data_IF_268501862169
#
_entry.id   IF_268501862169
#
_cell.length_a   1.000
_cell.length_b   1.000
_cell.length_c   1.000
_cell.angle_alpha   90.00
_cell.angle_beta   90.00
_cell.angle_gamma   90.00
#
_symmetry.space_group_name_H-M   'P 1'
#
loop_
_entity.id
_entity.type
_entity.pdbx_description
1 polymer ?
#
# COMPACT_ATOMS: atom_id res chain seq x y z
N UNK A 1 18.25 -20.30 18.84
CA UNK A 1 19.33 -21.15 18.46
C UNK A 1 19.15 -20.83 16.64
N UNK A 2 19.48 -19.86 15.85
CA UNK A 2 18.93 -20.03 14.73
C UNK A 2 19.40 -21.18 13.99
N UNK A 3 18.88 -21.62 13.19
CA UNK A 3 18.89 -23.03 12.00
C UNK A 3 19.52 -22.47 10.83
N UNK A 4 21.23 -22.46 11.47
CA UNK A 4 21.98 -22.31 10.37
C UNK A 4 22.59 -23.89 9.95
N UNK A 5 21.94 -24.88 10.00
CA UNK A 5 22.24 -26.16 9.45
C UNK A 5 22.15 -26.37 7.91
N UNK A 6 20.89 -25.68 7.57
CA UNK A 6 20.63 -25.52 5.83
C UNK A 6 20.61 -23.96 5.01
N UNK A 7 21.45 -23.08 5.77
CA UNK A 7 21.83 -21.95 4.68
C UNK A 7 22.62 -22.38 3.38
N UNK A 8 23.56 -23.23 3.84
CA UNK A 8 24.75 -23.04 2.04
C UNK A 8 24.10 -24.44 1.51
N UNK A 9 23.26 -25.44 2.01
CA UNK A 9 22.24 -25.74 0.97
C UNK A 9 21.40 -25.14 0.22
N UNK A 10 20.48 -24.31 0.69
CA UNK A 10 19.17 -23.20 0.16
C UNK A 10 20.02 -22.46 -0.82
N UNK A 11 21.47 -21.52 -0.80
CA UNK A 11 21.85 -21.16 -1.37
C UNK A 11 22.47 -22.10 -3.08
N UNK A 12 22.71 -22.96 -2.81
CA UNK A 12 23.08 -24.05 -3.58
C UNK A 12 21.82 -24.48 -4.88
N UNK A 13 20.72 -24.22 -4.49
CA UNK A 13 19.81 -24.37 -5.14
C UNK A 13 19.84 -23.17 -6.55
N UNK A 14 20.21 -22.43 -6.36
CA UNK A 14 19.73 -21.14 -7.45
C UNK A 14 20.25 -19.61 -6.81
N UNK A 15 21.14 -18.87 -7.92
CA UNK A 15 21.39 -17.21 -7.44
C UNK A 15 20.77 -16.72 -6.83
N UNK A 16 19.46 -16.51 -6.84
CA UNK A 16 18.81 -15.53 -6.39
C UNK A 16 18.68 -15.05 -4.86
N UNK A 17 18.94 -16.01 -4.11
CA UNK A 17 19.21 -15.12 -2.75
C UNK A 17 20.30 -14.72 -2.58
N UNK A 18 21.34 -15.65 -2.88
CA UNK A 18 22.73 -15.16 -2.94
C UNK A 18 22.80 -13.65 -3.32
N UNK A 19 21.86 -13.54 -4.99
CA UNK A 19 22.10 -12.34 -5.18
C UNK A 19 21.92 -11.15 -4.46
N UNK A 20 20.93 -11.07 -3.63
CA UNK A 20 20.40 -10.44 -2.82
C UNK A 20 21.14 -9.79 -1.83
N UNK A 21 21.71 -10.95 -1.23
CA UNK A 21 22.65 -10.98 0.03
C UNK A 21 24.01 -9.87 -0.26
N UNK A 22 24.45 -10.77 -1.16
CA UNK A 22 25.85 -10.01 -1.86
C UNK A 22 25.60 -8.28 -2.20
N UNK A 23 24.19 -8.38 -2.90
CA UNK A 23 23.97 -6.98 -3.23
C UNK A 23 23.51 -5.57 -1.93
N UNK A 24 23.58 -6.38 -0.88
CA UNK A 24 23.11 -5.89 0.17
C UNK A 24 21.71 -4.95 -0.06
N UNK A 25 20.88 -5.99 -0.30
CA UNK A 25 19.59 -4.76 -0.95
C UNK A 25 18.08 -6.05 -1.17
N UNK A 26 17.55 -6.19 -0.73
CA UNK A 26 16.03 -6.58 -1.31
C UNK A 26 15.37 -5.65 -1.90
N UNK A 27 14.94 -6.11 -2.99
CA UNK A 27 14.05 -5.20 -3.96
C UNK A 27 12.70 -6.11 -3.91
N UNK A 28 11.78 -5.54 -3.41
CA UNK A 28 10.30 -5.89 -3.46
C UNK A 28 9.72 -4.71 -4.23
N UNK A 29 8.49 -5.51 -4.82
CA UNK A 29 7.46 -4.60 -4.96
C UNK A 29 6.08 -5.01 -4.49
N UNK A 30 5.35 -3.80 -4.08
CA UNK A 30 4.36 -3.74 -3.49
C UNK A 30 3.21 -2.55 -3.70
N UNK A 31 1.80 -2.64 -3.93
CA UNK A 31 0.91 -2.29 -4.32
C UNK A 31 0.50 -1.00 -3.35
N UNK A 32 0.14 0.01 -3.66
CA UNK A 32 -0.50 1.01 -3.20
C UNK A 32 -1.79 0.69 -2.61
N UNK A 33 -2.26 1.17 -1.21
CA UNK A 33 -3.46 0.77 -0.85
C UNK A 33 -3.77 1.47 0.52
N UNK A 34 -4.90 0.89 1.49
CA UNK A 34 -4.68 1.65 2.45
C UNK A 34 -4.42 0.36 3.35
N UNK A 35 -4.28 -0.36 3.37
CA UNK A 35 -3.48 -1.55 3.81
C UNK A 35 -2.32 -2.40 4.01
N UNK A 36 -1.60 -2.15 2.34
CA UNK A 36 -0.48 -2.48 2.19
C UNK A 36 1.19 -1.87 1.78
N UNK A 37 0.68 -0.33 1.26
CA UNK A 37 1.90 0.50 1.22
C UNK A 37 0.95 1.74 0.71
N UNK A 38 1.39 2.80 1.96
CA UNK A 38 0.56 3.76 2.34
C UNK A 38 1.25 5.26 2.44
N UNK A 39 1.22 6.44 2.74
CA UNK A 39 1.77 7.64 3.41
C UNK A 39 1.12 8.27 4.31
N UNK A 40 1.59 8.20 5.38
CA UNK A 40 0.64 8.84 6.41
C UNK A 40 1.26 9.76 7.22
N UNK A 41 1.43 11.58 7.25
CA UNK A 41 2.46 11.99 7.55
C UNK A 41 3.76 12.14 7.06
N UNK A 42 3.69 12.25 5.92
CA UNK A 42 5.06 11.84 5.91
C UNK A 42 5.70 9.96 5.67
N UNK A 43 4.87 9.33 6.53
CA UNK A 43 5.90 8.40 7.08
C UNK A 43 5.40 7.17 6.19
N UNK A 44 5.86 6.23 5.66
CA UNK A 44 5.11 5.14 4.93
C UNK A 44 4.98 3.90 6.12
N UNK A 45 3.82 3.56 5.85
CA UNK A 45 3.17 2.60 6.78
C UNK A 45 2.54 1.54 5.94
N UNK A 46 1.76 0.63 6.27
CA UNK A 46 1.42 -1.03 5.58
C UNK A 46 1.49 -1.70 6.31
N UNK A 47 0.40 -2.94 5.88
CA UNK A 47 0.94 -4.35 6.20
C UNK A 47 2.07 -4.60 5.39
N UNK A 48 2.02 -4.82 4.42
CA UNK A 48 2.93 -5.30 3.50
C UNK A 48 4.58 -4.48 3.59
N UNK A 49 4.12 -3.49 3.69
CA UNK A 49 5.67 -2.81 3.76
C UNK A 49 6.31 -3.28 5.36
N UNK A 50 5.33 -3.58 6.63
CA UNK A 50 5.85 -3.74 7.73
C UNK A 50 6.48 -5.19 7.78
N UNK A 51 5.61 -6.12 7.14
CA UNK A 51 6.24 -7.78 6.56
C UNK A 51 7.57 -7.39 6.17
N UNK A 52 7.94 -6.75 4.95
CA UNK A 52 8.69 -6.52 3.92
C UNK A 52 10.32 -6.15 4.83
N UNK A 53 9.80 -5.35 5.77
CA UNK A 53 10.77 -4.69 6.51
C UNK A 53 11.24 -5.59 7.52
N UNK A 54 10.53 -6.28 7.99
CA UNK A 54 10.50 -7.25 8.77
C UNK A 54 11.43 -8.73 8.37
N UNK A 55 11.34 -8.91 6.89
CA UNK A 55 11.93 -9.96 5.99
C UNK A 55 13.56 -9.28 5.66
N UNK A 56 13.61 -7.97 5.15
CA UNK A 56 15.00 -7.34 5.09
C UNK A 56 15.76 -7.35 6.33
N UNK A 57 15.09 -6.99 7.70
CA UNK A 57 15.97 -7.24 8.44
C UNK A 57 16.40 -7.72 9.32
N UNK A 58 15.67 -9.55 8.94
CA UNK A 58 15.63 -11.08 8.94
C UNK A 58 17.06 -11.03 7.87
N UNK A 59 16.98 -10.78 7.10
CA UNK A 59 17.65 -11.12 5.97
C UNK A 59 19.28 -10.64 6.22
N UNK A 60 19.09 -9.45 6.68
CA UNK A 60 20.21 -8.51 7.68
C UNK A 60 20.92 -7.42 5.89
N UNK A 61 19.94 -7.00 5.39
CA UNK A 61 19.92 -6.38 3.91
C UNK A 61 18.77 -5.49 3.93
N UNK A 62 19.39 -4.28 3.24
CA UNK A 62 18.61 -3.22 2.97
C UNK A 62 17.26 -3.19 1.77
N UNK A 63 16.17 -2.50 2.30
CA UNK A 63 14.94 -2.78 1.65
C UNK A 63 14.27 -1.26 0.64
N UNK A 64 14.32 -1.85 -0.35
CA UNK A 64 13.80 -1.43 -2.06
C UNK A 64 12.60 -1.62 -1.97
N UNK A 65 11.63 -0.25 -1.83
CA UNK A 65 10.76 -0.35 -2.31
C UNK A 65 10.23 -0.13 -4.38
N UNK A 66 9.43 -1.00 -4.93
CA UNK A 66 9.05 -0.79 -6.19
C UNK A 66 7.48 -0.52 -5.70
N UNK A 67 6.99 0.55 -6.22
CA UNK A 67 5.63 0.85 -6.09
C UNK A 67 4.40 0.68 -7.52
N UNK A 68 3.24 -0.15 -7.44
CA UNK A 68 2.78 0.17 -8.46
C UNK A 68 1.49 -0.84 -8.03
N UNK A 69 0.44 -0.39 -8.95
CA UNK A 69 -0.81 -0.65 -8.79
C UNK A 69 -1.32 -1.91 -10.06
N UNK A 70 -0.52 -1.32 -11.27
CA UNK A 70 -0.22 -1.82 -12.37
C UNK A 70 -0.36 -3.58 -12.27
N UNK A 71 -0.71 -4.21 -11.74
CA UNK A 71 -0.72 -6.09 -11.53
C UNK A 71 -0.24 -6.37 -13.01
N UNK A 72 -0.24 -6.68 -14.48
CA UNK A 72 0.15 -6.80 -15.16
C UNK A 72 1.72 -6.28 -15.33
N UNK A 73 1.91 -5.38 -15.12
CA UNK A 73 3.44 -4.60 -15.19
C UNK A 73 4.22 -5.05 -13.86
N UNK A 74 3.70 -5.64 -13.00
CA UNK A 74 4.35 -6.29 -11.47
C UNK A 74 4.43 -7.41 -12.15
N UNK A 75 4.43 -8.40 -12.89
CA UNK A 75 4.82 -9.86 -13.20
C UNK A 75 5.74 -9.71 -14.79
N UNK A 76 5.66 -8.33 -15.31
CA UNK A 76 6.79 -8.07 -16.15
C UNK A 76 7.87 -7.14 -15.49
N UNK A 77 7.96 -6.86 -14.79
CA UNK A 77 9.30 -6.17 -13.41
C UNK A 77 9.66 -7.13 -13.33
N UNK A 78 9.16 -9.00 -12.45
CA UNK A 78 9.53 -9.46 -11.83
C UNK A 78 10.46 -10.64 -13.06
N UNK A 79 9.51 -10.18 -13.92
CA UNK A 79 10.20 -11.64 -15.11
C UNK A 79 11.75 -10.95 -15.60
N UNK A 80 11.95 -9.66 -16.14
CA UNK A 80 12.96 -8.88 -16.17
C UNK A 80 14.17 -9.07 -15.09
N UNK A 81 13.63 -9.25 -13.89
CA UNK A 81 14.42 -8.96 -12.51
C UNK A 81 14.69 -7.98 -11.93
N UNK A 82 14.14 -6.92 -12.03
CA UNK A 82 13.65 -5.44 -12.10
C UNK A 82 13.39 -5.31 -10.35
N UNK A 83 13.12 -6.30 -9.90
CA UNK A 83 12.16 -7.22 -8.81
C UNK A 83 12.83 -8.21 -8.18
N UNK A 84 12.66 -8.37 -7.19
CA UNK A 84 13.29 -10.03 -6.43
C UNK A 84 11.64 -10.49 -6.08
N UNK A 85 10.55 -9.87 -5.80
CA UNK A 85 9.72 -10.47 -5.14
C UNK A 85 8.52 -9.53 -5.16
N UNK A 86 7.12 -9.67 -5.69
CA UNK A 86 6.03 -9.29 -5.67
C UNK A 86 5.44 -9.50 -4.32
N UNK A 87 5.08 -8.65 -3.06
CA UNK A 87 4.42 -8.64 -1.91
C UNK A 87 3.04 -7.83 -1.85
N UNK A 88 2.13 -8.04 -3.18
CA UNK A 88 0.99 -7.46 -2.96
C UNK A 88 -0.01 -8.67 -2.57
N UNK A 89 -1.38 -8.07 -2.51
CA UNK A 89 -2.69 -9.26 -2.46
C UNK A 89 -3.03 -10.17 -3.82
N UNK A 90 -1.89 -10.97 -3.72
CA UNK A 90 -2.15 -11.71 -5.33
C UNK A 90 -2.92 -12.70 -4.49
N UNK A 91 -4.07 -12.61 -4.93
CA UNK A 91 -4.88 -14.41 -4.84
C UNK A 91 -4.20 -15.48 -5.36
N UNK A 92 -3.59 -16.08 -5.28
CA UNK A 92 -2.81 -17.69 -5.83
C UNK A 92 -4.33 -18.22 -6.43
N UNK A 93 -4.25 -18.21 -8.13
CA UNK A 93 -5.02 -18.78 -9.21
C UNK A 93 -3.95 -19.67 -10.03
N UNK A 94 -4.45 -20.50 -10.64
CA UNK A 94 -4.01 -21.43 -11.29
C UNK A 94 -3.48 -20.91 -12.51
N UNK A 95 -3.82 -19.76 -13.21
CA UNK A 95 -2.78 -18.78 -14.72
C UNK A 95 -1.88 -18.25 -14.04
N UNK A 96 -1.73 -17.63 -12.70
CA UNK A 96 -1.08 -16.83 -11.93
C UNK A 96 0.06 -17.89 -12.08
N UNK A 97 0.11 -19.03 -11.45
CA UNK A 97 0.80 -20.27 -11.01
C UNK A 97 1.77 -20.30 -12.36
N UNK A 98 1.25 -20.51 -13.38
CA UNK A 98 1.79 -20.57 -14.45
C UNK A 98 3.01 -19.54 -15.02
N UNK A 99 2.75 -18.35 -14.37
CA UNK A 99 3.79 -17.14 -14.49
C UNK A 99 4.29 -17.11 -13.48
N UNK A 100 4.40 -17.48 -11.99
CA UNK A 100 5.08 -17.05 -10.97
C UNK A 100 5.37 -17.66 -10.28
N UNK A 101 5.87 -18.15 -9.25
CA UNK A 101 6.31 -19.05 -8.10
C UNK A 101 5.41 -18.35 -6.62
N UNK A 102 4.64 -19.07 -6.01
CA UNK A 102 4.12 -18.20 -5.30
C UNK A 102 4.89 -18.95 -3.77
N UNK A 103 4.53 -18.19 -2.34
CA UNK A 103 5.31 -18.48 -1.21
C UNK A 103 3.99 -19.24 -0.67
N UNK A 104 4.53 -19.67 0.54
CA UNK A 104 3.57 -20.19 1.20
C UNK A 104 1.95 -18.78 1.60
N UNK A 105 0.88 -19.15 1.94
CA UNK A 105 -0.17 -18.12 1.89
C UNK A 105 0.04 -17.17 3.15
N UNK A 106 -0.23 -16.16 2.76
CA UNK A 106 0.02 -15.17 4.56
C UNK A 106 -1.43 -15.11 4.92
N UNK A 107 -2.21 -14.89 4.27
CA UNK A 107 -4.04 -14.64 4.69
C UNK A 107 -4.50 -15.90 3.37
N UNK A 108 -6.27 -15.95 3.97
CA UNK A 108 -7.06 -16.43 3.41
C UNK A 108 -7.97 -15.14 3.22
N UNK A 109 -8.53 -15.36 1.91
CA UNK A 109 -9.50 -14.13 1.81
C UNK A 109 -10.64 -14.40 0.75
N UNK A 110 -11.65 -14.10 0.87
CA UNK A 110 -13.10 -14.03 0.12
C UNK A 110 -13.19 -13.09 -0.94
N UNK A 111 -13.66 -13.20 -2.36
CA UNK A 111 -13.93 -11.72 -2.71
C UNK A 111 -15.51 -11.59 -2.20
N UNK A 112 -15.54 -10.34 -1.96
CA UNK A 112 -16.95 -9.80 -1.63
C UNK A 112 -17.79 -8.85 -2.74
N UNK A 113 -18.74 -8.93 -2.65
CA UNK A 113 -19.73 -7.82 -3.16
C UNK A 113 -19.85 -6.53 -2.19
N UNK A 114 -19.45 -5.48 -2.74
CA UNK A 114 -19.52 -4.15 -2.16
C UNK A 114 -20.75 -3.69 -2.26
N UNK A 115 -21.49 -3.51 -1.74
CA UNK A 115 -22.68 -2.82 -2.01
C UNK A 115 -23.31 -1.62 -0.76
N UNK A 116 -23.99 -0.62 -1.54
CA UNK A 116 -24.55 0.56 -0.86
C UNK A 116 -25.90 -0.35 0.47
N UNK A 117 -25.83 0.04 1.89
CA UNK A 117 -27.10 -0.13 2.60
C UNK A 117 -27.90 1.10 1.79
N UNK A 118 -29.60 0.46 2.06
CA UNK A 118 -30.51 1.84 1.49
C UNK A 118 -30.18 2.97 2.39
N UNK A 119 -31.06 4.23 1.68
CA UNK A 119 -30.08 5.53 1.93
C UNK A 119 -31.13 5.87 3.61
N UNK A 120 -31.93 5.30 3.93
CA UNK A 120 -32.75 5.38 5.35
C UNK A 120 -32.31 4.31 6.62
N UNK A 121 -31.05 3.27 5.81
CA UNK A 121 -31.19 2.33 6.99
C UNK A 121 -30.49 2.69 8.51
N UNK A 122 -30.43 4.06 8.62
CA UNK A 122 -30.40 4.60 10.01
C UNK A 122 -32.10 4.37 10.86
N UNK A 123 -32.61 4.69 9.97
CA UNK A 123 -34.07 4.87 10.29
C UNK A 123 -35.04 3.93 10.22
N UNK A 124 -34.49 2.67 9.71
CA UNK A 124 -35.04 1.13 9.82
C UNK A 124 -35.15 0.99 11.19
N UNK A 125 -36.03 -0.19 11.54
CA UNK A 125 -36.69 -0.86 12.97
C UNK A 125 -35.86 -2.23 13.57
N UNK A 126 -35.73 -2.90 12.11
CA UNK A 126 -34.98 -4.32 12.15
C UNK A 126 -33.64 -4.40 11.31
N UNK A 127 -32.84 -4.84 11.79
CA UNK A 127 -31.78 -6.06 10.45
C UNK A 127 -32.09 -6.00 9.63
N UNK A 128 -33.55 -6.95 9.37
CA UNK A 128 -34.34 -7.87 8.21
C UNK A 128 -34.53 -6.69 7.26
N UNK A 129 -35.09 -5.85 7.44
CA UNK A 129 -35.69 -4.74 6.64
C UNK A 129 -34.39 -3.78 6.29
N UNK A 130 -33.08 -4.20 6.70
CA UNK A 130 -31.81 -3.66 5.92
C UNK A 130 -31.52 -5.39 4.57
N UNK A 131 -31.46 -6.35 5.32
CA UNK A 131 -30.67 -7.27 4.94
C UNK A 131 -31.57 -7.77 3.61
N UNK A 132 -33.10 -7.27 3.74
CA UNK A 132 -34.24 -7.68 2.41
C UNK A 132 -33.98 -6.51 1.15
N UNK A 133 -33.02 -5.68 1.07
CA UNK A 133 -32.63 -4.67 0.41
C UNK A 133 -31.02 -5.04 0.03
N UNK A 134 -30.79 -5.72 0.47
CA UNK A 134 -29.19 -6.43 -0.16
C UNK A 134 -28.91 -7.30 -0.73
N UNK A 135 -28.30 -7.47 -2.17
CA UNK A 135 -27.93 -8.66 -2.86
C UNK A 135 -27.09 -9.96 -1.35
N UNK A 136 -27.67 -11.02 -1.51
CA UNK A 136 -27.50 -12.38 -0.37
C UNK A 136 -26.89 -13.12 -1.18
N UNK A 137 -28.10 -13.66 -1.94
CA UNK A 137 -27.52 -14.50 -3.36
C UNK A 137 -27.02 -14.01 -4.51
N UNK A 138 -25.90 -14.30 -4.94
CA UNK A 138 -24.93 -14.02 -6.49
C UNK A 138 -25.87 -14.35 -7.43
N UNK A 139 -27.18 -15.34 -7.52
CA UNK A 139 -28.04 -14.76 -8.06
C UNK A 139 -29.06 -14.00 -8.57
N UNK A 140 -28.79 -12.89 -7.80
CA UNK A 140 -29.58 -11.52 -7.58
C UNK A 140 -28.88 -10.80 -8.39
N UNK A 141 -27.40 -10.77 -9.31
CA UNK A 141 -26.70 -10.54 -9.72
C UNK A 141 -27.21 -10.01 -10.71
N UNK A 142 -28.19 -10.91 -11.50
CA UNK A 142 -28.53 -11.13 -12.70
C UNK A 142 -29.07 -9.57 -13.05
N UNK A 143 -28.44 -9.25 -15.00
CA UNK A 143 -28.62 -7.86 -14.78
C UNK A 143 -27.95 -6.72 -14.29
N UNK A 144 -27.61 -7.44 -13.02
CA UNK A 144 -27.08 -5.80 -12.48
C UNK A 144 -25.90 -5.18 -13.11
N UNK A 145 -25.31 -4.09 -12.79
CA UNK A 145 -24.17 -3.14 -13.55
C UNK A 145 -22.79 -3.44 -12.34
N UNK A 146 -21.71 -4.05 -12.62
CA UNK A 146 -20.64 -4.30 -11.65
C UNK A 146 -19.53 -3.47 -12.21
N UNK A 147 -19.04 -2.45 -11.15
CA UNK A 147 -17.49 -2.08 -11.73
C UNK A 147 -16.56 -2.97 -11.00
N UNK A 148 -15.52 -2.77 -11.83
CA UNK A 148 -14.26 -3.54 -11.30
C UNK A 148 -13.18 -3.34 -12.22
N UNK A 149 -11.65 -3.33 -11.40
CA UNK A 149 -10.85 -2.09 -11.25
C UNK A 149 -9.81 -3.36 -12.57
N UNK A 150 -9.71 -2.86 -13.73
CA UNK A 150 -8.95 -3.42 -14.73
C UNK A 150 -7.42 -4.34 -14.20
N UNK A 151 -7.13 -5.24 -14.86
CA UNK A 151 -6.26 -6.16 -14.76
C UNK A 151 -6.23 -7.37 -13.03
N UNK A 152 -7.43 -6.88 -12.46
CA UNK A 152 -7.73 -7.45 -11.31
C UNK A 152 -8.64 -9.39 -11.46
N UNK A 153 -8.36 -9.97 -11.00
CA UNK A 153 -9.22 -11.05 -11.42
C UNK A 153 -10.70 -11.31 -11.25
N UNK A 154 -11.37 -10.15 -10.98
CA UNK A 154 -12.60 -9.90 -10.48
C UNK A 154 -13.43 -9.99 -11.95
N UNK A 155 -12.76 -9.53 -12.98
CA UNK A 155 -13.70 -9.48 -13.69
C UNK A 155 -14.30 -10.86 -14.55
N UNK A 156 -12.75 -11.86 -14.30
CA UNK A 156 -13.08 -12.77 -14.37
C UNK A 156 -13.86 -13.93 -13.43
N UNK A 157 -13.86 -13.65 -12.23
CA UNK A 157 -15.14 -14.14 -11.33
C UNK A 157 -16.61 -13.65 -11.72
N UNK A 158 -17.17 -12.59 -12.13
CA UNK A 158 -17.95 -12.22 -12.59
C UNK A 158 -18.94 -12.99 -13.66
N UNK A 159 -17.70 -13.25 -14.97
CA UNK A 159 -17.82 -13.62 -15.89
C UNK A 159 -17.78 -15.33 -16.16
N UNK A 160 -17.36 -15.84 -14.41
CA UNK A 160 -17.58 -17.24 -13.89
C UNK A 160 -18.95 -17.26 -13.68
N UNK A 161 -19.91 -16.16 -12.77
CA UNK A 161 -21.00 -16.09 -11.67
C UNK A 161 -22.07 -16.05 -12.94
N UNK A 162 -21.70 -15.10 -13.79
CA UNK A 162 -22.78 -15.11 -15.06
C UNK A 162 -22.63 -16.33 -15.79
N UNK A 163 -21.85 -17.13 -16.54
CA UNK A 163 -22.42 -18.36 -16.64
C UNK A 163 -22.18 -19.79 -15.48
N UNK A 164 -22.62 -19.21 -14.23
CA UNK A 164 -23.13 -19.96 -13.31
C UNK A 164 -24.71 -20.08 -13.20
N UNK A 165 -24.74 -19.05 -13.78
CA UNK A 165 -26.48 -18.31 -12.99
C UNK A 165 -27.22 -18.55 -14.09
N UNK A 166 -26.34 -18.57 -15.67
CA UNK A 166 -26.82 -18.78 -16.67
C UNK A 166 -27.71 -17.67 -17.25
N UNK A 167 -27.36 -16.36 -16.87
CA UNK A 167 -27.46 -14.92 -17.26
C UNK A 167 -26.66 -14.19 -17.31
N UNK A 168 -27.13 -12.61 -17.71
CA UNK A 168 -26.02 -12.01 -17.84
C UNK A 168 -25.90 -11.18 -16.45
N UNK A 169 -24.42 -10.92 -16.52
CA UNK A 169 -23.70 -9.22 -15.24
C UNK A 169 -23.01 -8.43 -16.28
N UNK A 170 -23.71 -7.37 -16.17
CA UNK A 170 -23.04 -6.01 -17.18
C UNK A 170 -21.58 -5.53 -16.14
N UNK A 171 -20.64 -6.03 -16.50
CA UNK A 171 -19.42 -6.13 -16.13
C UNK A 171 -18.39 -4.90 -16.55
N UNK A 172 -18.36 -3.74 -16.05
CA UNK A 172 -17.79 -3.08 -16.41
C UNK A 172 -16.19 -2.73 -15.73
N UNK A 173 -15.64 -2.55 -16.43
CA UNK A 173 -13.53 -2.23 -16.64
C UNK A 173 -13.19 -0.96 -15.99
N UNK A 174 -13.05 -0.46 -14.80
CA UNK A 174 -12.43 0.85 -14.67
C UNK A 174 -11.15 0.96 -15.11
N UNK A 175 -11.05 1.85 -15.95
CA UNK A 175 -9.25 1.63 -16.47
C UNK A 175 -8.68 3.27 -15.51
N UNK A 176 -9.07 3.73 -15.13
CA UNK A 176 -8.87 4.91 -13.93
C UNK A 176 -8.82 4.79 -12.38
N UNK A 177 -9.97 3.85 -12.22
CA UNK A 177 -10.11 3.84 -10.40
C UNK A 177 -9.67 2.20 -10.30
N UNK A 178 -8.88 2.27 -9.13
CA UNK A 178 -8.40 1.16 -7.51
C UNK A 178 -9.87 0.77 -7.22
N UNK A 179 -9.52 -0.41 -6.33
CA UNK A 179 -10.60 -1.01 -5.71
C UNK A 179 -11.34 -0.38 -4.70
N UNK A 180 -10.22 0.38 -3.98
CA UNK A 180 -10.74 1.28 -2.86
C UNK A 180 -11.51 2.87 -3.43
N UNK A 181 -10.69 2.94 -4.69
CA UNK A 181 -11.93 4.35 -5.67
C UNK A 181 -13.48 3.81 -6.10
N UNK A 182 -13.12 2.63 -6.30
CA UNK A 182 -14.35 2.00 -6.96
C UNK A 182 -15.44 1.85 -5.66
N UNK A 183 -14.40 1.23 -4.44
CA UNK A 183 -15.39 0.76 -2.89
C UNK A 183 -16.06 2.74 -2.42
N UNK A 184 -15.86 3.89 -2.79
CA UNK A 184 -15.81 5.43 -2.59
C UNK A 184 -16.79 5.72 -3.58
N UNK A 185 -16.82 5.06 -4.65
CA UNK A 185 -17.73 5.49 -5.31
C UNK A 185 -19.50 4.78 -5.32
N UNK A 186 -18.99 3.12 -4.69
CA UNK A 186 -20.26 2.66 -4.06
C UNK A 186 -20.55 3.77 -2.88
N UNK A 187 -20.10 4.01 -1.87
CA UNK A 187 -20.40 3.94 -0.32
C UNK A 187 -21.12 6.17 -0.67
N UNK A 188 -20.97 6.78 -1.81
CA UNK A 188 -21.27 7.82 -2.56
C UNK A 188 -22.38 7.76 -3.44
N UNK A 189 -23.08 6.64 -3.97
CA UNK A 189 -23.90 6.45 -4.66
C UNK A 189 -23.48 6.67 -6.48
N UNK A 190 -22.52 6.66 -6.61
CA UNK A 190 -22.04 6.74 -8.30
C UNK A 190 -22.31 5.91 -8.99
N UNK A 191 -21.74 4.78 -8.64
CA UNK A 191 -21.96 3.28 -8.67
C UNK A 191 -22.37 2.28 -8.13
N UNK A 192 -23.18 1.50 -8.53
CA UNK A 192 -24.26 0.58 -7.26
C UNK A 192 -23.36 -0.55 -7.09
N UNK A 193 -22.21 -1.17 -7.82
CA UNK A 193 -21.85 -2.37 -6.83
C UNK A 193 -20.45 -2.48 -7.66
N UNK A 194 -19.57 -2.93 -6.81
CA UNK A 194 -18.14 -3.39 -7.07
C UNK A 194 -17.65 -4.46 -6.27
N UNK A 195 -16.80 -4.66 -6.32
CA UNK A 195 -15.85 -5.99 -5.40
C UNK A 195 -14.18 -6.11 -4.99
N UNK A 196 -13.87 -6.30 -4.35
CA UNK A 196 -13.16 -6.33 -3.20
C UNK A 196 -13.00 -7.98 -2.28
N UNK A 197 -11.52 -8.13 -1.92
CA UNK A 197 -11.02 -9.16 -1.09
C UNK A 197 -11.65 -8.35 0.38
N UNK A 198 -11.97 -9.52 1.22
CA UNK A 198 -12.80 -9.23 1.87
C UNK A 198 -12.51 -8.68 3.12
N UNK A 199 -11.47 -8.60 3.23
CA UNK A 199 -10.15 -8.07 4.25
C UNK A 199 -9.99 -6.19 3.91
N UNK A 200 -9.52 -6.27 3.03
CA UNK A 200 -10.11 -4.70 2.29
C UNK A 200 -11.36 -4.42 2.19
N UNK A 201 -12.26 -4.97 2.09
CA UNK A 201 -13.92 -4.00 1.80
C UNK A 201 -14.14 -4.29 3.26
N UNK A 202 -13.49 -5.17 4.52
CA UNK A 202 -13.95 -4.85 5.60
C UNK A 202 -13.26 -3.65 6.61
N UNK A 203 -11.76 -3.30 6.31
CA UNK A 203 -11.50 -1.88 6.13
C UNK A 203 -11.94 -1.01 5.88
N UNK A 204 -12.50 -0.99 4.16
CA UNK A 204 -13.41 0.27 3.86
C UNK A 204 -14.25 0.39 4.91
N UNK A 205 -15.17 -0.23 5.13
CA UNK A 205 -16.26 -0.62 5.71
C UNK A 205 -16.71 0.28 7.01
N UNK A 206 -15.33 0.01 7.61
CA UNK A 206 -15.34 1.00 9.30
C UNK A 206 -15.30 2.60 8.22
N UNK A 207 -15.08 2.87 7.43
CA UNK A 207 -14.79 4.70 6.94
C UNK A 207 -16.02 4.63 6.45
N UNK A 208 -17.20 3.58 5.71
CA UNK A 208 -17.85 4.03 4.77
C UNK A 208 -19.34 3.08 5.58
N UNK A 209 -19.61 3.17 6.78
CA UNK A 209 -20.90 2.23 7.90
C UNK A 209 -21.75 2.35 6.70
N UNK A 210 -22.11 2.67 6.00
CA UNK A 210 -23.13 3.42 4.87
C UNK A 210 -23.35 1.85 3.46
N UNK A 211 -22.08 1.14 3.73
CA UNK A 211 -21.44 0.05 2.65
C UNK A 211 -21.64 -1.25 3.26
N UNK A 212 -22.05 -2.42 2.73
CA UNK A 212 -22.16 -3.91 3.26
C UNK A 212 -21.37 -4.56 2.01
N UNK A 213 -20.63 -5.69 2.83
CA UNK A 213 -19.65 -6.07 2.48
C UNK A 213 -19.63 -7.94 2.78
N UNK A 214 -20.80 -8.04 2.95
CA UNK A 214 -20.90 -9.32 3.59
C UNK A 214 -21.42 -10.89 2.15
N UNK A 215 -21.69 -10.26 1.68
CA UNK A 215 -22.07 -11.27 0.19
C UNK A 215 -20.79 -11.69 -0.35
N UNK A 216 -20.46 -13.15 0.01
CA UNK A 216 -19.28 -13.73 -0.90
C UNK A 216 -19.42 -13.96 -2.24
N UNK A 217 -18.79 -13.83 -2.85
CA UNK A 217 -18.85 -14.07 -4.46
C UNK A 217 -17.87 -15.00 -4.77
N UNK A 218 -16.96 -15.09 -3.60
CA UNK A 218 -16.17 -16.52 -4.09
C UNK A 218 -15.81 -17.68 -2.64
N UNK A 219 -15.42 -18.88 -2.63
CA UNK A 219 -14.52 -19.59 -1.89
C UNK A 219 -13.69 -18.70 -1.03
N UNK A 220 -13.14 -19.51 0.24
CA UNK A 220 -11.90 -18.45 0.61
C UNK A 220 -10.79 -18.86 -0.37
N UNK A 221 -10.27 -18.02 -1.05
CA UNK A 221 -8.59 -18.18 -2.01
C UNK A 221 -7.35 -18.03 -0.94
N UNK A 222 -6.51 -18.18 -1.04
CA UNK A 222 -5.26 -17.97 -0.74
C UNK A 222 -4.62 -16.59 -1.42
N UNK A 223 -3.89 -15.58 -0.25
CA UNK A 223 -3.08 -14.36 -0.63
C UNK A 223 -1.79 -15.08 -0.28
N UNK A 224 -1.00 -14.50 -1.67
CA UNK A 224 0.61 -15.33 -1.49
C UNK A 224 1.29 -14.26 -2.18
N UNK A 225 2.65 -14.12 -1.49
CA UNK A 225 3.37 -13.30 -2.28
C UNK A 225 4.29 -13.94 -3.27
N UNK A 226 5.22 -13.63 -4.42
CA UNK A 226 5.35 -13.92 -5.77
C UNK A 226 6.52 -13.88 -5.93
N UNK A 227 7.72 -15.20 -6.18
CA UNK A 227 8.61 -14.53 -7.08
C UNK A 227 9.43 -15.52 -8.13
N UNK A 228 9.71 -14.57 -9.05
CA UNK A 228 10.33 -15.27 -10.62
C UNK A 228 10.14 -16.80 -10.58
N UNK A 229 9.68 -17.85 -11.35
CA UNK A 229 10.10 -19.08 -11.16
C UNK A 229 11.51 -19.34 -11.24
N UNK A 230 11.62 -20.68 -10.47
CA UNK A 230 12.87 -20.81 -10.52
C UNK A 230 13.77 -20.42 -9.59
N UNK A 231 13.47 -19.26 -8.92
CA UNK A 231 14.03 -18.76 -7.61
C UNK A 231 14.12 -19.56 -6.33
N UNK A 232 14.52 -20.40 -6.50
CA UNK A 232 13.81 -21.82 -5.32
C UNK A 232 14.32 -21.25 -4.11
N UNK A 233 15.43 -20.60 -3.73
CA UNK A 233 16.51 -20.32 -2.61
C UNK A 233 15.70 -19.18 -2.02
N UNK A 234 15.50 -18.06 -2.64
CA UNK A 234 14.71 -17.14 -2.12
C UNK A 234 13.34 -17.54 -1.75
N UNK A 235 12.89 -18.31 -2.56
CA UNK A 235 11.18 -18.77 -2.51
C UNK A 235 11.03 -19.78 -0.62
N UNK A 236 11.89 -20.72 -0.54
CA UNK A 236 12.25 -21.29 0.46
C UNK A 236 12.72 -20.62 1.89
N UNK A 237 13.68 -19.60 1.61
CA UNK A 237 13.68 -18.56 2.61
C UNK A 237 13.05 -18.23 3.09
N UNK A 238 12.01 -17.38 1.90
CA UNK A 238 11.12 -16.46 2.61
C UNK A 238 9.80 -17.82 3.00
N UNK A 239 9.61 -18.56 2.76
CA UNK A 239 8.67 -19.62 3.19
C UNK A 239 9.05 -19.89 4.31
N UNK A 240 10.20 -20.01 4.42
CA UNK A 240 10.99 -20.45 6.15
C UNK A 240 10.30 -19.41 7.13
N UNK A 241 10.87 -18.08 6.62
CA UNK A 241 10.52 -17.11 7.58
C UNK A 241 8.96 -16.81 7.82
N UNK A 242 7.86 -16.87 6.67
CA UNK A 242 6.50 -16.61 6.78
C UNK A 242 6.07 -17.51 8.10
N UNK A 243 6.58 -18.79 7.86
CA UNK A 243 5.35 -19.81 8.71
C UNK A 243 6.40 -19.35 10.25
N UNK A 244 7.28 -19.02 10.65
CA UNK A 244 8.02 -18.43 11.85
C UNK A 244 7.94 -16.93 12.17
N UNK A 245 7.41 -16.29 11.26
CA UNK A 245 7.22 -15.14 11.13
C UNK A 245 5.69 -14.81 12.06
N UNK A 246 4.40 -16.12 11.26
CA UNK A 246 3.41 -15.95 11.49
C UNK A 246 2.89 -16.60 13.26
N UNK A 247 3.83 -17.11 13.69
CA UNK A 247 3.65 -17.27 15.56
C UNK A 247 3.98 -16.12 15.78
N UNK A 248 5.25 -15.40 15.56
CA UNK A 248 5.84 -14.10 16.72
C UNK A 248 3.89 -12.84 17.07
N UNK A 249 4.96 -12.94 18.04
CA UNK A 249 4.01 -11.33 18.65
C UNK A 249 4.19 -10.47 17.71
N UNK A 250 5.07 -9.71 16.61
CA UNK A 250 5.31 -8.91 16.13
C UNK A 250 4.29 -8.93 15.15
N UNK A 251 4.43 -10.59 14.29
CA UNK A 251 2.82 -10.47 13.10
C UNK A 251 1.85 -10.15 13.83
N UNK A 252 1.07 -10.64 14.90
CA UNK A 252 0.05 -10.24 15.50
C UNK A 252 -0.32 -9.01 15.57
N UNK A 253 0.90 -8.00 16.31
CA UNK A 253 1.23 -6.22 16.17
C UNK A 253 0.76 -5.94 14.87
N UNK A 254 1.58 -6.33 13.96
CA UNK A 254 1.35 -5.45 12.78
C UNK A 254 0.39 -5.84 11.68
N UNK A 255 -0.48 -7.23 12.42
CA UNK A 255 -1.99 -7.34 11.73
C UNK A 255 -3.12 -6.67 12.55
N UNK A 256 -2.69 -6.50 13.48
CA UNK A 256 -4.09 -5.64 15.14
C UNK A 256 -3.83 -4.21 13.94
N UNK A 257 -3.11 -3.59 14.17
CA UNK A 257 -2.60 -2.33 13.69
C UNK A 257 -3.42 -1.66 12.64
N UNK A 258 -3.18 -2.74 11.47
CA UNK A 258 -3.68 -2.13 9.97
C UNK A 258 -5.37 -2.98 9.97
N UNK A 259 -5.66 -4.44 10.18
CA UNK A 259 -6.85 -4.82 10.23
C UNK A 259 -7.95 -4.48 10.91
N UNK A 260 -7.69 -4.34 12.35
CA UNK A 260 -8.66 -4.40 13.93
C UNK A 260 -8.33 -3.59 14.54
N UNK A 261 -7.58 -2.43 14.19
CA UNK A 261 -7.21 -1.25 15.10
C UNK A 261 -8.15 0.07 14.92
N UNK A 262 -9.21 0.35 15.62
CA UNK A 262 -10.27 1.71 15.25
C UNK A 262 -9.14 2.98 14.76
N UNK A 263 -7.64 3.02 15.23
CA UNK A 263 -7.10 4.15 14.69
C UNK A 263 -6.91 4.07 13.32
N UNK A 264 -6.69 3.09 12.89
CA UNK A 264 -6.88 3.14 11.06
C UNK A 264 -7.97 3.71 10.28
N UNK A 265 -8.97 4.09 10.85
CA UNK A 265 -10.22 4.75 10.34
C UNK A 265 -9.83 6.33 10.62
N UNK A 266 -9.56 6.92 11.48
CA UNK A 266 -8.83 7.90 11.38
C UNK A 266 -7.66 8.48 10.72
N UNK A 267 -6.56 7.58 10.45
CA UNK A 267 -5.68 7.31 10.15
C UNK A 267 -6.09 7.59 8.22
N UNK A 268 -6.88 6.49 7.41
CA UNK A 268 -7.36 6.79 6.29
C UNK A 268 -8.56 7.88 6.17
N UNK A 269 -8.78 8.73 7.33
CA UNK A 269 -9.89 9.76 6.66
C UNK A 269 -8.98 11.17 7.12
N UNK A 270 -7.73 11.09 7.73
CA UNK A 270 -6.91 12.18 7.76
C UNK A 270 -6.69 12.93 6.25
N UNK A 271 -6.97 13.72 6.46
CA UNK A 271 -6.44 14.73 4.73
C UNK A 271 -4.73 14.85 4.64
N UNK A 272 -3.97 14.15 5.70
CA UNK A 272 -2.34 13.67 5.37
C UNK A 272 -2.47 12.31 5.02
N UNK A 273 -3.59 11.45 4.64
CA UNK A 273 -3.44 10.30 4.24
C UNK A 273 -3.22 10.00 2.70
N UNK A 274 -2.35 9.49 2.07
CA UNK A 274 -2.18 9.99 0.83
C UNK A 274 -3.12 9.37 -0.25
N UNK A 275 -3.84 8.35 0.25
CA UNK A 275 -4.88 7.72 -0.49
C UNK A 275 -6.40 8.33 -1.16
N UNK A 276 -6.53 9.67 0.30
CA UNK A 276 -7.80 10.11 -0.48
C UNK A 276 -7.31 11.49 0.52
N UNK A 277 -6.47 12.18 1.05
CA UNK A 277 -6.65 13.32 1.57
C UNK A 277 -5.77 14.18 0.95
N UNK A 278 -4.92 13.80 0.08
CA UNK A 278 -4.06 15.03 -1.28
C UNK A 278 -3.17 15.71 -0.21
N UNK A 279 -3.19 15.67 0.56
CA UNK A 279 -1.76 16.09 1.24
C UNK A 279 -1.09 15.06 2.25
N UNK A 280 0.31 15.80 2.11
CA UNK A 280 1.39 14.85 3.05
C UNK A 280 1.62 15.27 4.01
N UNK A 281 1.77 16.77 4.47
CA UNK A 281 1.76 17.65 5.48
C UNK A 281 0.98 18.50 5.89
N UNK A 282 1.23 19.10 7.02
CA UNK A 282 0.02 20.42 7.58
C UNK A 282 1.22 21.83 6.73
N UNK A 283 2.21 21.58 6.24
CA UNK A 283 3.69 22.53 5.62
C UNK A 283 2.91 22.84 4.16
N UNK A 284 2.60 21.44 3.45
CA UNK A 284 2.07 21.44 2.22
C UNK A 284 1.75 22.74 1.15
N UNK A 285 1.10 23.62 1.54
CA UNK A 285 0.59 24.77 0.79
C UNK A 285 2.06 25.87 1.03
N UNK A 286 2.50 25.59 2.22
CA UNK A 286 3.79 26.41 2.08
C UNK A 286 4.78 26.07 1.38
N UNK A 287 5.11 24.53 1.21
CA UNK A 287 6.36 23.54 0.03
C UNK A 287 6.05 23.83 -0.94
N UNK A 288 4.34 24.24 -1.16
CA UNK A 288 4.19 24.48 -2.82
C UNK A 288 4.13 25.71 -3.01
N UNK A 289 3.87 26.79 -2.17
CA UNK A 289 4.25 28.12 -2.82
C UNK A 289 5.35 28.39 -2.93
N UNK A 290 6.39 28.08 -1.98
CA UNK A 290 8.12 28.42 -2.01
C UNK A 290 8.95 27.62 -2.94
N UNK A 291 8.37 26.80 -3.33
CA UNK A 291 8.44 25.28 -4.17
C UNK A 291 8.21 25.97 -5.93
N UNK A 292 7.53 26.36 -6.15
CA UNK A 292 6.60 27.29 -7.62
C UNK A 292 8.01 28.82 -6.97
N UNK A 293 7.59 29.52 -6.12
CA UNK A 293 8.81 30.80 -6.45
C UNK A 293 10.19 30.40 -6.67
N UNK A 294 10.82 29.27 -6.51
CA UNK A 294 12.22 29.08 -6.13
C UNK A 294 12.09 28.03 -7.59
N UNK A 295 11.21 27.45 -8.83
CA UNK A 295 11.59 26.41 -10.08
C UNK A 295 11.94 25.17 -9.37
N UNK A 296 11.44 24.58 -8.04
CA UNK A 296 11.67 23.28 -7.44
C UNK A 296 10.31 22.58 -7.63
N UNK A 297 10.54 20.72 -7.28
CA UNK A 297 9.07 20.34 -7.12
C UNK A 297 8.86 20.18 -5.80
N UNK A 298 7.80 20.33 -5.77
CA UNK A 298 7.68 20.50 -4.02
C UNK A 298 7.67 19.17 -3.54
N UNK A 299 7.47 17.79 -4.12
CA UNK A 299 7.43 16.91 -3.52
C UNK A 299 8.89 16.31 -3.59
N UNK A 300 10.05 16.83 -4.21
CA UNK A 300 11.38 17.02 -3.64
C UNK A 300 11.92 17.55 -2.32
N UNK A 301 10.90 18.71 -2.24
CA UNK A 301 11.23 19.52 -0.98
C UNK A 301 10.96 19.00 0.08
N UNK A 302 9.46 18.74 -0.09
CA UNK A 302 8.78 17.42 1.02
C UNK A 302 9.37 16.37 1.36
N UNK A 303 10.07 15.88 0.04
CA UNK A 303 10.84 14.12 0.74
C UNK A 303 12.06 14.53 1.52
N UNK A 304 12.60 15.70 1.41
CA UNK A 304 13.64 16.38 2.01
C UNK A 304 13.21 16.45 3.42
N UNK A 305 12.40 17.40 3.46
CA UNK A 305 11.76 17.67 4.88
C UNK A 305 11.58 16.22 5.35
N UNK A 306 10.86 16.00 5.36
CA UNK A 306 10.45 14.19 5.68
C UNK A 306 11.92 13.48 6.03
N UNK A 307 12.58 13.46 5.26
CA UNK A 307 14.03 12.66 5.65
C UNK A 307 14.76 13.39 7.03
N UNK A 308 14.70 14.94 6.97
CA UNK A 308 15.13 15.50 7.92
C UNK A 308 14.87 15.65 9.06
N UNK A 309 13.34 15.71 9.08
CA UNK A 309 12.62 16.09 10.50
C UNK A 309 11.48 15.56 10.81
N UNK A 310 10.87 14.72 9.89
CA UNK A 310 9.61 13.67 9.52
C UNK A 310 8.54 14.98 10.03
N UNK A 311 8.51 16.43 9.08
CA UNK A 311 7.44 17.06 9.45
C UNK A 311 8.03 17.55 10.48
N UNK A 312 8.75 17.60 11.63
CA UNK A 312 8.65 18.11 13.14
C UNK A 312 9.15 19.36 12.66
N UNK A 313 9.01 20.59 13.13
CA UNK A 313 9.61 21.63 13.40
C UNK A 313 10.64 22.06 14.49
N UNK A 314 10.04 21.42 16.00
CA UNK A 314 11.10 21.00 17.09
C UNK A 314 12.48 20.25 17.16
N UNK A 315 12.73 19.72 15.68
CA UNK A 315 13.94 18.56 16.02
C UNK A 315 14.97 19.36 15.66
N UNK A 316 15.99 18.77 16.64
CA UNK A 316 17.45 19.70 16.10
C UNK A 316 18.47 18.01 16.45
N UNK A 317 19.65 18.47 15.46
CA UNK A 317 20.17 17.00 15.64
C UNK A 317 21.41 16.88 16.79
N UNK A 318 22.05 16.19 17.50
CA UNK A 318 23.19 16.23 18.07
C UNK A 318 24.19 17.13 17.25
N UNK A 319 24.53 17.60 16.58
CA UNK A 319 25.77 18.35 15.41
C UNK A 319 24.61 20.02 15.77
N UNK A 320 23.50 19.80 16.10
CA UNK A 320 23.16 21.42 16.55
C UNK A 320 22.37 21.64 14.98
N UNK A 321 22.18 20.79 14.17
CA UNK A 321 21.21 20.87 12.55
C UNK A 321 20.10 21.26 13.37
N UNK A 322 19.04 22.36 12.61
CA UNK A 322 17.88 22.12 13.59
C UNK A 322 16.36 22.62 12.53
N UNK A 323 15.62 22.54 12.63
CA UNK A 323 14.05 22.58 12.17
C UNK A 323 13.66 21.82 10.86
N UNK A 324 13.00 22.27 10.35
CA UNK A 324 12.34 21.46 9.10
C UNK A 324 13.25 20.59 8.06
N UNK A 325 14.11 21.71 7.89
CA UNK A 325 15.15 21.18 7.07
C UNK A 325 16.45 20.88 7.27
N UNK A 326 16.56 20.60 8.59
CA UNK A 326 17.70 20.17 9.39
C UNK A 326 19.16 21.62 9.35
N UNK A 327 18.93 23.17 9.41
CA UNK A 327 20.09 23.71 8.68
C UNK A 327 20.60 24.02 10.06
N UNK A 328 22.33 24.02 9.62
CA UNK A 328 22.57 24.55 10.78
C UNK A 328 23.01 25.67 10.86
N UNK A 329 23.77 26.31 12.58
CA UNK A 329 23.18 27.56 12.97
C UNK A 329 23.90 28.74 12.07
N UNK A 330 25.21 28.48 11.21
CA UNK A 330 26.19 29.16 10.27
C UNK A 330 25.37 29.32 9.21
N UNK A 331 24.81 28.31 8.43
CA UNK A 331 23.70 28.60 7.00
C UNK A 331 22.56 29.13 7.51
N UNK A 332 21.84 28.94 8.84
CA UNK A 332 20.27 29.52 9.02
C UNK A 332 20.87 31.16 9.35
N UNK A 333 21.98 31.78 10.09
CA UNK A 333 22.12 33.19 10.26
C UNK A 333 22.57 33.88 8.68
N UNK A 334 22.82 32.83 7.58
CA UNK A 334 23.62 33.65 6.01
C UNK A 334 22.19 34.19 5.68
N UNK A 335 21.34 32.92 6.42
CA UNK A 335 19.94 33.77 5.47
C UNK A 335 18.64 33.73 6.66
N UNK A 336 19.04 34.58 7.30
CA UNK A 336 18.63 35.43 8.85
C UNK A 336 17.18 34.61 9.32
N UNK A 337 17.78 33.19 9.72
CA UNK A 337 16.64 32.24 10.30
C UNK A 337 17.69 31.82 11.35
N UNK A 338 16.53 32.20 12.56
CA UNK A 338 16.82 30.96 13.52
C UNK A 338 15.74 29.79 14.30
N UNK A 339 16.47 29.04 15.68
CA UNK A 339 15.49 28.12 16.19
C UNK A 339 13.74 28.04 16.68
N UNK A 340 13.62 30.32 16.39
CA UNK A 340 12.47 30.82 16.75
C UNK A 340 11.79 31.17 15.94
N UNK A 341 12.16 30.72 14.66
CA UNK A 341 11.72 31.41 13.18
C UNK A 341 10.71 30.65 12.71
N UNK A 342 9.43 31.06 12.13
CA UNK A 342 8.41 30.53 11.55
C UNK A 342 8.88 29.28 10.79
N UNK A 343 8.10 28.50 10.59
CA UNK A 343 7.98 26.82 9.89
C UNK A 343 8.40 27.58 7.85
N UNK A 344 7.82 28.88 7.93
CA UNK A 344 7.80 29.27 6.42
C UNK A 344 8.94 30.01 6.12
N UNK A 345 9.99 30.52 7.06
CA UNK A 345 10.92 31.18 7.23
C UNK A 345 12.12 30.00 6.78
N UNK A 346 11.96 29.26 7.93
CA UNK A 346 13.09 27.88 7.75
C UNK A 346 12.91 27.52 6.55
N UNK A 347 11.73 26.61 5.95
CA UNK A 347 11.70 26.07 4.82
C UNK A 347 12.36 27.23 3.66
N UNK A 348 11.84 28.20 3.57
CA UNK A 348 12.02 29.05 2.74
C UNK A 348 13.87 29.26 2.61
N UNK A 349 14.56 29.27 3.98
CA UNK A 349 15.91 29.90 3.94
C UNK A 349 16.59 27.83 3.18
N UNK A 350 16.30 26.71 3.89
CA UNK A 350 16.63 25.47 3.44
C UNK A 350 15.87 25.60 1.69
N UNK A 351 15.42 25.74 0.94
CA UNK A 351 15.62 26.10 -0.42
C UNK A 351 16.22 26.72 -0.80
N UNK A 352 16.50 27.78 -0.46
CA UNK A 352 17.39 28.70 -0.73
C UNK A 352 18.92 28.22 -0.89
N UNK A 353 18.82 27.93 0.04
CA UNK A 353 20.47 26.46 0.48
C UNK A 353 20.54 25.79 -0.28
N UNK A 354 19.73 25.08 -1.19
CA UNK A 354 19.37 23.74 -1.40
C UNK A 354 19.92 24.74 -3.74
N UNK A 355 19.05 25.46 -3.49
CA UNK A 355 19.56 26.37 -4.91
C UNK A 355 21.04 26.71 -4.66
N UNK A 356 21.67 26.85 -3.80
CA UNK A 356 22.99 27.98 -4.08
C UNK A 356 23.57 26.39 -3.89
N UNK A 357 23.39 25.35 -3.58
CA UNK A 357 24.22 24.43 -3.49
C UNK A 357 24.18 23.64 -5.36
N UNK A 358 23.22 23.56 -5.70
CA UNK A 358 23.18 23.08 -7.14
C UNK A 358 23.70 24.01 -8.12
N UNK A 359 23.70 25.44 -7.73
CA UNK A 359 24.36 26.67 -8.66
C UNK A 359 26.12 26.13 -8.25
N UNK A 360 26.16 25.57 -7.20
CA UNK A 360 27.87 25.46 -7.21
C UNK A 360 27.99 23.59 -8.20
N UNK A 361 27.32 22.94 -8.45
CA UNK A 361 27.39 21.82 -8.86
C UNK A 361 27.76 21.87 -10.87
N UNK A 362 28.27 21.19 -11.29
CA UNK A 362 29.06 21.25 -12.77
C UNK A 362 27.60 20.76 -13.28
N UNK A 363 27.57 22.08 -14.71
CA UNK A 363 26.28 21.16 -15.71
C UNK A 363 26.67 20.02 -16.06
N UNK A 364 25.66 19.34 -16.41
CA UNK A 364 25.52 17.96 -16.54
C UNK A 364 25.77 17.57 -18.23
#
# INVERSE_FOLDING_TARGET
MSNILDEEKTLDLDPSLRNILVRDTLIALTDYNSTNYFIYRGEPMGYQFEMLKEFADFLDVNLKLVITNDMHGAFGLLEEGKVDMIAMGLTVTRDRQGLVDFTVPQIQTKQVLVQRKPENWRKMRTWDEIEDQLIRNPLELAWKDVYVQKGTIFADRFSILANEIGDTIHIHIDHDREVEQLITAVAQGEIEYTVADEHIAKVNQKYYPNIDVNTALSFPQHVAWAVKQGNDSLRLEVNAWIVDYKKSTASRYVYNKYFNNPRSVNIAQSEYHSIGGGKISQYDEIIRELSTVYDLDWRLVASLIYQESRFHPEVTSWVGAFGLMQLMPATAEAYGVDTASPPADQIRAGIQFLRWIDKQLPPE
#
